data_IF_702425137291
#
_entry.id   IF_702425137291
#
_cell.length_a   1.000
_cell.length_b   1.000
_cell.length_c   1.000
_cell.angle_alpha   90.00
_cell.angle_beta   90.00
_cell.angle_gamma   90.00
#
_symmetry.space_group_name_H-M   'P 1'
#
loop_
_entity.id
_entity.type
_entity.pdbx_description
1 polymer ?
#
# COMPACT_ATOMS: atom_id res chain seq x y z
N UNK A 1 -17.19 -0.24 -13.18
CA UNK A 1 -15.87 -0.20 -13.20
C UNK A 1 -15.12 -0.30 -11.85
N UNK A 2 -15.80 0.00 -10.52
CA UNK A 2 -14.80 -0.14 -9.31
C UNK A 2 -14.22 -1.59 -8.67
N UNK A 3 -15.01 -2.63 -9.35
CA UNK A 3 -14.21 -3.84 -9.04
C UNK A 3 -12.19 -4.17 -9.48
N UNK A 4 -11.96 -3.39 -10.64
CA UNK A 4 -11.52 -3.64 -11.83
C UNK A 4 -9.74 -2.37 -11.03
N UNK A 5 -10.36 -1.49 -10.42
CA UNK A 5 -9.52 -0.55 -9.86
C UNK A 5 -8.93 -1.35 -7.87
N UNK A 6 -9.79 -2.33 -7.36
CA UNK A 6 -9.31 -3.02 -6.30
C UNK A 6 -8.28 -4.30 -6.51
N UNK A 7 -8.55 -4.53 -7.99
CA UNK A 7 -7.63 -6.03 -8.71
C UNK A 7 -6.30 -5.41 -8.97
N UNK A 8 -6.56 -4.35 -9.43
CA UNK A 8 -5.42 -3.59 -10.23
C UNK A 8 -4.20 -2.89 -8.12
N UNK A 9 -4.89 -2.34 -6.90
CA UNK A 9 -4.76 -1.94 -6.11
C UNK A 9 -3.63 -3.07 -5.50
N UNK A 10 -4.63 -4.29 -5.68
CA UNK A 10 -4.48 -5.70 -5.20
C UNK A 10 -3.17 -6.31 -5.90
N UNK A 11 -2.73 -6.23 -6.90
CA UNK A 11 -1.46 -6.53 -7.58
C UNK A 11 -0.65 -6.21 -7.67
N UNK A 12 -0.42 -4.61 -7.71
CA UNK A 12 0.71 -3.69 -7.11
C UNK A 12 1.08 -4.15 -5.71
N UNK A 13 1.11 -4.68 -5.00
CA UNK A 13 1.15 -4.74 -3.34
C UNK A 13 2.98 -6.14 -3.60
N UNK A 14 2.43 -7.05 -4.67
CA UNK A 14 3.48 -7.53 -4.82
C UNK A 14 5.33 -6.91 -4.92
N UNK A 15 5.57 -6.55 -3.91
CA UNK A 15 6.97 -5.89 -3.53
C UNK A 15 7.88 -7.56 -3.54
N UNK A 16 8.86 -7.65 -4.40
CA UNK A 16 9.59 -9.22 -4.67
C UNK A 16 10.21 -9.29 -2.79
N UNK A 17 9.76 -10.62 -2.61
CA UNK A 17 10.35 -11.38 -1.25
C UNK A 17 11.84 -10.97 -1.19
N UNK A 18 12.49 -10.45 -1.79
CA UNK A 18 13.86 -9.97 -1.35
C UNK A 18 13.99 -8.44 -0.85
N UNK A 19 12.60 -7.27 -1.69
CA UNK A 19 12.53 -6.36 -1.48
C UNK A 19 12.00 -6.20 0.03
N UNK A 20 11.04 -7.00 0.47
CA UNK A 20 10.92 -7.25 1.92
C UNK A 20 11.97 -7.59 2.81
N UNK A 21 12.55 -8.75 2.56
CA UNK A 21 13.76 -9.24 3.18
C UNK A 21 14.90 -7.74 3.58
N UNK A 22 14.62 -7.32 2.45
CA UNK A 22 15.60 -6.35 2.59
C UNK A 22 15.67 -4.74 3.37
N UNK A 23 14.27 -4.39 3.75
CA UNK A 23 13.58 -3.83 4.04
C UNK A 23 13.80 -4.41 5.82
N UNK A 24 13.27 -5.41 5.54
CA UNK A 24 13.67 -5.92 7.63
C UNK A 24 15.14 -5.88 7.66
N UNK A 25 16.09 -6.43 7.13
CA UNK A 25 17.04 -6.25 7.01
C UNK A 25 17.89 -5.14 7.76
N UNK A 26 17.07 -3.29 6.72
CA UNK A 26 17.32 -2.52 7.25
C UNK A 26 16.64 -1.86 8.46
N UNK A 27 15.83 -2.79 9.45
CA UNK A 27 15.06 -2.21 10.52
C UNK A 27 16.20 -2.10 11.71
N UNK A 28 17.56 -3.05 11.35
CA UNK A 28 18.45 -2.83 12.10
C UNK A 28 19.66 -2.29 12.12
N UNK A 29 19.07 -1.17 10.52
CA UNK A 29 21.17 -0.83 10.60
C UNK A 29 20.28 1.08 9.68
N UNK A 30 21.47 1.63 9.38
CA UNK A 30 21.03 3.01 8.56
C UNK A 30 21.48 2.47 7.37
N UNK A 31 20.41 2.89 6.43
CA UNK A 31 20.76 2.95 4.87
C UNK A 31 22.20 3.06 4.50
N UNK A 32 22.55 2.70 3.99
CA UNK A 32 24.09 3.11 3.40
C UNK A 32 23.87 4.16 1.99
N UNK A 33 24.83 5.50 2.86
CA UNK A 33 24.71 6.78 1.99
C UNK A 33 24.49 6.88 0.63
N UNK A 34 25.22 5.69 -0.16
CA UNK A 34 25.53 5.45 -1.57
C UNK A 34 24.16 4.98 -2.13
N UNK A 35 23.10 4.40 -1.35
CA UNK A 35 21.42 4.05 -1.81
C UNK A 35 20.50 4.71 -0.97
N UNK A 36 20.75 5.58 0.27
CA UNK A 36 19.62 5.68 0.67
C UNK A 36 18.80 6.87 0.44
N UNK A 37 19.52 7.63 -0.61
CA UNK A 37 18.49 8.52 -0.89
C UNK A 37 17.83 8.11 -1.94
N UNK A 38 18.02 7.18 -3.12
CA UNK A 38 17.51 6.34 -4.21
C UNK A 38 16.35 5.69 -3.45
N UNK A 39 16.40 4.62 -2.36
CA UNK A 39 15.32 3.94 -1.72
C UNK A 39 14.44 4.93 -1.01
N UNK A 40 14.84 6.04 -0.73
CA UNK A 40 13.82 6.96 0.06
C UNK A 40 13.08 7.29 -0.67
N UNK A 41 13.79 7.99 -1.88
CA UNK A 41 12.90 8.70 -3.12
C UNK A 41 12.07 7.79 -3.55
N UNK A 42 12.22 6.93 -3.76
CA UNK A 42 11.55 5.63 -4.59
C UNK A 42 10.43 5.68 -3.89
N UNK A 43 10.91 5.06 -2.50
CA UNK A 43 9.82 5.12 -1.16
C UNK A 43 8.43 5.93 -1.00
N UNK A 44 8.93 7.46 -1.49
CA UNK A 44 8.11 8.77 -1.36
C UNK A 44 7.50 9.09 -2.57
N UNK A 45 7.25 8.48 -3.43
CA UNK A 45 6.80 8.18 -4.92
C UNK A 45 5.60 9.00 -4.88
N UNK A 46 5.64 10.52 -4.86
CA UNK A 46 4.26 11.61 -4.86
C UNK A 46 2.99 11.35 -5.48
N UNK A 47 2.74 10.41 -6.39
CA UNK A 47 1.43 9.80 -6.34
C UNK A 47 1.38 9.08 -5.23
N UNK A 48 1.56 8.37 -4.28
CA UNK A 48 1.84 7.15 -3.98
C UNK A 48 2.75 6.96 -2.39
N UNK A 49 3.03 7.24 -1.94
CA UNK A 49 3.76 7.17 -0.67
C UNK A 49 3.87 5.82 -0.32
N UNK A 50 5.35 4.96 -0.02
CA UNK A 50 5.24 3.56 0.44
C UNK A 50 4.84 4.09 2.15
N UNK A 51 4.09 4.10 2.88
CA UNK A 51 4.20 4.69 4.24
C UNK A 51 4.22 3.17 5.32
N UNK A 52 4.40 2.04 4.54
CA UNK A 52 4.38 0.90 5.46
C UNK A 52 6.19 0.76 5.74
N UNK A 53 6.60 0.87 4.54
CA UNK A 53 7.91 0.56 4.24
C UNK A 53 8.95 1.92 4.56
N UNK A 54 8.34 2.62 4.59
CA UNK A 54 9.13 4.14 5.68
C UNK A 54 8.87 3.68 7.02
N UNK A 55 7.69 3.36 7.21
CA UNK A 55 7.62 2.93 9.08
C UNK A 55 8.55 2.17 9.10
N UNK A 56 8.92 1.03 8.80
CA UNK A 56 10.13 -0.07 8.98
C UNK A 56 11.53 1.11 8.68
N UNK A 57 11.33 2.08 7.98
CA UNK A 57 13.30 2.37 8.09
C UNK A 57 12.86 3.34 8.93
N UNK A 58 12.02 4.09 9.64
CA UNK A 58 11.86 4.74 10.82
C UNK A 58 11.85 3.94 11.90
N UNK A 59 12.20 2.20 11.94
CA UNK A 59 12.82 2.08 13.17
C UNK A 59 13.86 2.71 13.93
N UNK A 60 14.96 2.99 12.29
CA UNK A 60 16.42 3.52 12.81
C UNK A 60 16.21 5.16 12.69
N UNK A 61 16.89 5.80 14.02
CA UNK A 61 16.63 7.49 13.89
C UNK A 61 17.72 8.13 13.20
N UNK A 62 18.78 7.07 12.36
CA UNK A 62 19.86 7.68 11.76
C UNK A 62 18.97 7.88 9.93
N UNK A 63 17.93 7.20 10.02
CA UNK A 63 17.38 7.41 8.58
C UNK A 63 16.41 8.16 8.86
N UNK A 64 16.20 8.96 9.71
CA UNK A 64 14.98 10.65 9.90
C UNK A 64 15.62 11.36 9.03
N UNK A 65 16.46 11.94 9.09
CA UNK A 65 16.92 13.25 8.83
C UNK A 65 17.06 12.71 7.37
N UNK A 66 17.06 11.79 6.77
CA UNK A 66 17.17 11.26 5.33
C UNK A 66 15.61 11.19 4.78
N UNK A 67 14.72 10.81 5.23
CA UNK A 67 13.36 10.11 5.33
C UNK A 67 13.08 12.22 5.21
N UNK A 68 13.02 12.86 5.97
CA UNK A 68 12.47 14.49 6.33
C UNK A 68 12.68 15.27 5.31
N UNK A 69 13.89 14.90 4.53
CA UNK A 69 14.45 15.89 3.18
C UNK A 69 13.36 15.99 2.72
N UNK A 70 13.21 17.48 1.80
CA UNK A 70 13.06 18.24 1.04
C UNK A 70 11.34 18.45 1.76
N UNK A 71 10.57 18.73 3.56
CA UNK A 71 9.69 18.90 3.71
C UNK A 71 8.67 17.87 3.91
N UNK A 72 9.13 16.60 3.38
CA UNK A 72 8.35 15.40 3.82
C UNK A 72 7.14 15.40 4.44
N UNK A 73 7.59 16.20 5.89
CA UNK A 73 6.55 16.13 6.81
C UNK A 73 5.22 17.04 6.15
N UNK A 74 5.32 18.19 5.64
CA UNK A 74 4.16 18.77 4.58
C UNK A 74 2.79 17.84 4.06
N UNK A 75 3.78 16.57 3.46
CA UNK A 75 2.79 15.95 2.75
C UNK A 75 1.71 15.03 3.73
N UNK A 76 2.35 14.95 4.90
CA UNK A 76 1.21 14.50 5.41
C UNK A 76 0.14 14.29 5.95
N UNK A 77 -0.93 13.54 5.79
CA UNK A 77 -2.02 13.75 5.79
C UNK A 77 -2.92 14.46 4.43
N UNK A 78 -2.23 14.76 3.31
CA UNK A 78 -2.25 15.70 2.57
C UNK A 78 -2.82 14.96 1.45
N UNK A 79 -4.27 15.04 0.71
CA UNK A 79 -5.09 14.41 -0.20
C UNK A 79 -5.46 13.48 0.55
N UNK A 80 -5.53 12.63 1.92
CA UNK A 80 -6.09 11.48 2.15
C UNK A 80 -7.45 11.03 1.73
N UNK A 81 -7.26 10.14 0.50
CA UNK A 81 -8.71 9.35 0.34
C UNK A 81 -9.05 8.42 1.26
N UNK A 82 -8.44 7.84 1.91
CA UNK A 82 -8.49 6.44 2.15
C UNK A 82 -8.35 5.86 3.83
N UNK A 83 -9.08 5.30 4.40
CA UNK A 83 -8.72 5.00 5.72
C UNK A 83 -7.65 4.08 5.80
N UNK A 84 -7.16 3.11 4.99
CA UNK A 84 -6.00 2.18 5.00
C UNK A 84 -4.85 3.66 4.97
N UNK A 85 -4.52 4.42 4.25
CA UNK A 85 -3.44 5.34 4.40
C UNK A 85 -3.96 6.03 5.73
N UNK A 86 -4.70 6.25 5.99
CA UNK A 86 -4.92 7.08 7.41
C UNK A 86 -4.47 5.96 8.22
N UNK A 87 -4.00 4.85 8.58
CA UNK A 87 -3.70 4.15 9.47
C UNK A 87 -2.14 4.15 9.06
N UNK A 88 -1.60 3.88 7.82
CA UNK A 88 -0.21 3.88 7.37
C UNK A 88 0.43 4.74 7.83
N UNK A 89 0.00 6.34 7.41
CA UNK A 89 0.42 7.06 7.92
C UNK A 89 0.85 7.55 9.37
N UNK A 90 -0.34 6.93 10.36
CA UNK A 90 -0.07 7.27 11.77
C UNK A 90 1.00 5.90 12.55
N UNK A 91 0.74 4.66 11.65
CA UNK A 91 2.26 4.23 11.49
C UNK A 91 3.65 4.01 11.28
N UNK A 92 3.60 5.19 10.33
CA UNK A 92 4.71 6.24 9.95
C UNK A 92 5.00 6.70 10.63
N UNK A 93 4.13 8.07 11.62
CA UNK A 93 4.53 9.24 12.61
C UNK A 93 4.78 8.62 13.48
N UNK A 94 4.58 7.23 14.18
CA UNK A 94 5.23 6.60 15.71
C UNK A 94 6.79 6.67 15.81
N UNK A 95 7.16 5.79 15.17
CA UNK A 95 8.79 5.46 15.44
C UNK A 95 9.63 6.95 15.46
N UNK A 96 8.86 8.10 14.64
CA UNK A 96 9.49 9.38 14.38
C UNK A 96 9.27 10.31 15.54
N UNK A 97 8.01 10.02 16.28
CA UNK A 97 8.08 10.93 17.35
C UNK A 97 8.83 10.25 18.66
N UNK A 98 8.92 8.81 18.43
CA UNK A 98 9.70 8.20 19.85
C UNK A 98 10.29 8.16 19.58
N UNK A 99 11.82 7.99 18.58
CA UNK A 99 12.60 7.94 18.57
C UNK A 99 14.02 9.07 17.73
N UNK A 100 13.41 9.97 17.51
CA UNK A 100 13.63 11.06 16.39
C UNK A 100 14.26 12.02 17.10
N UNK A 101 15.57 12.79 16.04
CA UNK A 101 16.27 13.79 16.73
C UNK A 101 14.43 14.87 17.51
N UNK A 102 15.56 15.59 18.58
CA UNK A 102 14.00 16.92 19.03
C UNK A 102 13.77 18.06 17.79
N UNK A 103 14.50 17.88 17.05
CA UNK A 103 14.53 18.64 15.61
C UNK A 103 13.23 18.12 15.11
N UNK A 104 13.50 16.72 14.58
CA UNK A 104 12.43 15.84 13.90
C UNK A 104 10.97 15.85 14.57
N UNK A 105 11.54 15.29 15.75
CA UNK A 105 10.01 15.40 16.31
C UNK A 105 9.33 16.61 16.46
N UNK A 106 9.93 17.31 16.87
CA UNK A 106 9.03 18.87 16.38
C UNK A 106 8.54 19.29 15.35
N UNK A 107 9.68 19.01 14.25
CA UNK A 107 8.87 19.31 12.81
C UNK A 107 7.97 18.44 12.52
N UNK A 108 7.77 17.35 12.64
CA UNK A 108 6.60 16.34 12.82
C UNK A 108 5.86 16.94 13.54
N UNK A 109 5.63 16.94 14.73
CA UNK A 109 3.94 17.03 15.86
C UNK A 109 3.91 19.15 15.30
N UNK A 110 4.48 19.41 14.87
CA UNK A 110 4.27 20.79 14.78
C UNK A 110 3.37 20.58 13.50
N UNK A 111 3.22 19.84 11.94
CA UNK A 111 2.70 19.88 10.92
C UNK A 111 1.27 19.07 10.71
N UNK A 112 1.30 17.78 12.09
CA UNK A 112 0.66 17.04 12.29
C UNK A 112 -0.19 17.67 13.06
N UNK A 113 -0.46 18.15 14.31
CA UNK A 113 -1.06 18.62 15.65
C UNK A 113 -2.67 19.09 15.14
N UNK A 114 -2.82 19.75 14.09
CA UNK A 114 -4.23 19.95 13.93
C UNK A 114 -5.08 19.08 13.43
N UNK A 115 -4.41 17.58 12.96
CA UNK A 115 -5.10 16.56 12.29
C UNK A 115 -4.93 15.78 13.06
N UNK A 116 -4.44 15.31 13.99
CA UNK A 116 -3.98 14.48 14.88
C UNK A 116 -5.04 14.74 16.40
N UNK A 117 -5.26 16.34 16.32
CA UNK A 117 -6.77 16.52 17.76
C UNK A 117 -7.70 16.25 17.11
N UNK A 118 -8.22 16.74 15.99
CA UNK A 118 -9.05 16.10 14.48
C UNK A 118 -9.58 14.48 15.24
N UNK A 119 -8.72 13.62 14.67
CA UNK A 119 -8.54 12.40 14.82
C UNK A 119 -8.90 11.70 15.98
N UNK A 120 -7.92 12.21 17.01
CA UNK A 120 -8.46 11.92 18.33
C UNK A 120 -9.05 11.87 19.51
N UNK A 121 -10.05 13.17 18.66
CA UNK A 121 -11.55 13.41 19.31
C UNK A 121 -12.52 12.14 18.47
N UNK A 122 -13.26 11.45 19.95
CA UNK A 122 -14.39 10.48 19.33
C UNK A 122 -15.27 10.92 18.26
N UNK A 123 -15.95 11.78 18.78
CA UNK A 123 -17.00 12.68 18.09
C UNK A 123 -16.87 12.76 16.51
N UNK A 124 -15.64 13.63 16.31
CA UNK A 124 -15.00 13.95 15.09
C UNK A 124 -15.17 12.74 14.17
N UNK A 125 -13.37 11.62 14.60
CA UNK A 125 -13.88 10.68 14.25
C UNK A 125 -14.96 10.40 13.79
N UNK A 126 -15.81 9.61 14.46
CA UNK A 126 -17.18 9.12 14.48
C UNK A 126 -17.99 9.88 12.88
N UNK A 127 -18.28 11.21 12.88
CA UNK A 127 -18.18 12.07 11.79
C UNK A 127 -17.96 11.38 10.85
N UNK A 128 -16.68 11.34 10.55
CA UNK A 128 -15.36 11.23 9.19
C UNK A 128 -15.76 9.89 8.73
N UNK A 129 -15.78 8.79 9.92
CA UNK A 129 -16.13 7.47 9.81
C UNK A 129 -17.16 7.14 8.95
N UNK A 130 -18.38 8.31 9.56
CA UNK A 130 -19.72 7.96 8.74
C UNK A 130 -19.76 8.40 7.62
N UNK A 131 -18.88 9.58 7.16
CA UNK A 131 -18.65 10.38 5.95
C UNK A 131 -18.16 9.44 5.09
N UNK A 132 -17.40 8.72 5.72
CA UNK A 132 -16.92 7.73 4.70
C UNK A 132 -17.00 6.39 4.26
N UNK A 133 -17.77 5.57 5.27
CA UNK A 133 -18.73 4.50 5.27
C UNK A 133 -17.54 3.26 6.03
N UNK A 134 -16.38 3.84 7.30
CA UNK A 134 -15.59 2.92 7.80
C UNK A 134 -16.40 1.78 8.61
N UNK A 135 -15.51 0.80 8.36
CA UNK A 135 -15.38 -0.50 9.14
C UNK A 135 -15.41 -0.24 10.60
N UNK A 136 -15.70 -0.48 11.75
CA UNK A 136 -15.19 0.03 13.06
C UNK A 136 -13.58 -0.39 13.37
N UNK A 137 -13.16 -1.70 12.97
CA UNK A 137 -11.92 -2.03 13.08
C UNK A 137 -10.96 -0.71 12.55
N UNK A 138 -11.06 -0.15 11.57
CA UNK A 138 -10.40 0.94 11.15
C UNK A 138 -10.39 2.32 12.26
N UNK A 139 -11.90 2.82 12.04
CA UNK A 139 -12.06 3.76 13.32
C UNK A 139 -11.60 3.05 14.51
N UNK A 140 -11.41 2.00 15.19
CA UNK A 140 -11.00 1.65 16.44
C UNK A 140 -9.00 1.52 16.34
N UNK A 141 -9.00 1.02 15.25
CA UNK A 141 -6.98 1.56 15.16
C UNK A 141 -6.72 2.85 14.94
N UNK A 142 -7.40 3.66 14.43
CA UNK A 142 -7.70 5.16 13.91
C UNK A 142 -7.13 6.00 15.62
N UNK A 143 -8.48 5.52 16.14
CA UNK A 143 -8.55 6.13 17.46
C UNK A 143 -7.81 6.00 18.70
N UNK A 144 -6.97 4.96 18.85
CA UNK A 144 -6.00 4.04 19.38
C UNK A 144 -4.76 5.11 18.98
N UNK A 145 -4.34 4.73 17.81
CA UNK A 145 -3.14 5.56 16.99
C UNK A 145 -3.34 6.99 17.14
N UNK A 146 -4.17 7.41 16.91
CA UNK A 146 -4.25 9.08 16.80
C UNK A 146 -4.36 9.85 18.17
N UNK A 147 -4.54 9.00 19.27
CA UNK A 147 -4.85 9.34 20.77
C UNK A 147 -3.17 9.28 21.45
N UNK A 148 -2.38 8.34 20.91
CA UNK A 148 -1.23 7.69 21.13
C UNK A 148 -0.52 8.88 20.51
N UNK A 149 -0.26 9.72 19.53
CA UNK A 149 0.02 10.21 18.48
C UNK A 149 0.03 11.75 19.28
N UNK A 150 -1.26 11.74 19.25
CA UNK A 150 -1.60 13.12 20.65
C UNK A 150 -0.95 13.22 22.17
N UNK A 151 -0.88 12.31 22.63
CA UNK A 151 -0.32 12.60 23.87
C UNK A 151 1.36 12.98 23.49
N UNK A 152 2.30 11.88 22.79
CA UNK A 152 3.35 12.39 22.07
C UNK A 152 3.87 13.68 21.95
N UNK A 153 2.82 14.36 20.95
CA UNK A 153 2.51 15.92 20.46
C UNK A 153 2.74 16.54 21.62
N UNK A 154 1.42 16.48 22.61
CA UNK A 154 2.01 17.47 24.11
C UNK A 154 3.07 16.89 24.44
N UNK A 155 3.86 16.43 24.66
CA UNK A 155 4.67 16.12 25.26
C UNK A 155 6.13 16.72 24.56
N UNK A 156 5.72 16.96 23.11
CA UNK A 156 7.20 17.44 22.31
C UNK A 156 6.77 19.26 22.26
N UNK A 157 5.76 19.11 21.77
CA UNK A 157 5.84 21.04 21.95
C UNK A 157 5.04 21.70 23.35
N UNK A 158 4.58 21.00 23.99
CA UNK A 158 3.94 21.20 25.38
C UNK A 158 2.20 21.74 24.91
N UNK A 159 1.42 21.69 25.96
CA UNK A 159 0.20 22.26 25.92
C UNK A 159 0.00 23.50 25.63
N UNK A 160 0.26 23.99 24.73
CA UNK A 160 -0.56 25.33 23.98
C UNK A 160 -1.64 25.42 23.98
N UNK A 161 -2.42 25.85 24.84
CA UNK A 161 -3.88 26.07 25.08
C UNK A 161 -4.58 26.66 23.76
N UNK A 162 -4.61 26.82 22.77
CA UNK A 162 -4.99 27.09 21.71
C UNK A 162 -5.92 26.37 21.51
N UNK A 163 -6.77 26.79 22.66
CA UNK A 163 -8.46 26.37 21.97
C UNK A 163 -9.07 26.90 21.80
N UNK A 164 -8.57 28.05 20.84
CA UNK A 164 -9.37 29.05 20.07
C UNK A 164 -9.45 28.05 18.92
N UNK A 165 -10.83 27.23 18.95
CA UNK A 165 -11.37 26.52 17.72
C UNK A 165 -11.97 27.74 16.45
N UNK A 166 -11.00 28.20 15.92
CA UNK A 166 -11.61 28.66 15.24
C UNK A 166 -11.64 27.17 13.79
N UNK A 167 -12.84 26.86 14.30
CA UNK A 167 -13.34 25.90 13.04
C UNK A 167 -13.56 26.14 11.59
N UNK A 168 -12.19 26.18 10.96
CA UNK A 168 -11.84 26.18 9.75
C UNK A 168 -12.88 24.96 9.19
N UNK A 169 -14.13 25.07 9.18
CA UNK A 169 -14.76 24.75 7.78
C UNK A 169 -13.89 24.18 6.45
N UNK A 170 -12.44 23.62 6.67
CA UNK A 170 -12.16 23.00 5.85
C UNK A 170 -12.97 21.51 5.14
N UNK A 171 -14.60 21.87 4.97
CA UNK A 171 -15.26 21.48 4.03
C UNK A 171 -15.53 22.08 3.19
N UNK A 172 -14.22 22.58 2.33
CA UNK A 172 -14.39 23.18 0.76
C UNK A 172 -13.84 21.84 0.16
N UNK A 173 -14.98 20.77 -0.15
CA UNK A 173 -14.81 19.63 -0.86
C UNK A 173 -16.01 20.18 -1.86
N UNK A 174 -15.56 21.22 -3.44
CA UNK A 174 -16.03 21.76 -4.07
C UNK A 174 -17.10 20.50 -4.32
N UNK A 175 -18.52 20.86 -4.14
CA UNK A 175 -19.67 20.57 -4.90
C UNK A 175 -19.72 20.90 -5.91
N UNK A 176 -19.18 19.81 -6.80
CA UNK A 176 -19.25 19.95 -8.41
C UNK A 176 -20.76 19.84 -8.65
N UNK A 177 -21.11 20.60 -8.85
CA UNK A 177 -22.39 21.00 -9.03
C UNK A 177 -22.45 20.76 -10.58
N UNK A 178 -23.00 19.66 -10.72
CA UNK A 178 -23.40 18.57 -11.91
C UNK A 178 -25.24 19.18 -11.62
N UNK A 179 -25.52 20.49 -12.23
CA UNK A 179 -26.41 20.65 -12.68
C UNK A 179 -26.78 19.72 -13.70
N UNK A 180 -27.12 18.45 -13.75
CA UNK A 180 -27.84 17.79 -14.85
C UNK A 180 -29.14 18.25 -14.59
N UNK A 181 -29.68 18.70 -15.82
CA UNK A 181 -31.19 19.17 -16.34
C UNK A 181 -32.40 18.46 -16.29
N UNK A 182 -33.08 18.67 -15.44
CA UNK A 182 -34.19 17.23 -15.62
C UNK A 182 -35.00 17.65 -16.82
N UNK A 183 -34.40 16.39 -17.47
CA UNK A 183 -35.70 16.55 -18.66
C UNK A 183 -36.80 16.22 -18.07
N UNK A 184 -38.00 16.32 -17.80
CA UNK A 184 -39.44 16.26 -17.56
C UNK A 184 -39.80 15.15 -18.55
N UNK A 185 -39.64 13.82 -17.39
CA UNK A 185 -40.31 13.20 -18.01
C UNK A 185 -41.53 12.44 -17.37
N UNK A 186 -42.64 13.53 -17.75
CA UNK A 186 -44.18 13.21 -18.22
C UNK A 186 -44.67 11.56 -18.11
N UNK A 187 -44.77 10.49 -17.39
CA UNK A 187 -45.58 9.59 -18.07
C UNK A 187 -46.60 8.72 -16.98
N UNK A 188 -47.47 8.84 -16.49
CA UNK A 188 -48.46 8.36 -15.93
C UNK A 188 -48.43 6.88 -16.13
N UNK A 189 -48.89 6.11 -15.09
CA UNK A 189 -49.35 4.96 -15.18
C UNK A 189 -49.53 4.47 -13.48
N UNK A 190 -50.74 5.11 -13.26
CA UNK A 190 -51.78 3.75 -12.32
C UNK A 190 -51.03 3.02 -11.12
N UNK A 191 -51.97 3.41 -9.80
CA UNK A 191 -52.35 2.47 -8.78
C UNK A 191 -52.52 1.23 -9.10
N UNK A 192 -51.91 0.22 -8.28
CA UNK A 192 -52.77 -0.88 -7.65
C UNK A 192 -52.49 -0.95 -6.59
N UNK A 193 -52.66 -1.15 -5.00
CA UNK A 193 -53.10 -1.36 -3.86
C UNK A 193 -52.57 -2.98 -3.82
N UNK A 194 -52.49 -2.63 -2.16
CA UNK A 194 -52.34 -3.85 -1.55
C UNK A 194 -51.57 -4.99 -1.33
N UNK A 195 -50.43 -4.20 0.24
CA UNK A 195 -51.10 -5.50 1.01
C UNK A 195 -49.79 -5.17 2.62
N UNK A 196 -50.21 -5.56 3.46
CA UNK A 196 -49.95 -5.18 4.69
C UNK A 196 -48.93 -6.10 5.05
N UNK A 197 -47.71 -6.27 5.54
CA UNK A 197 -47.45 -7.55 6.46
C UNK A 197 -45.74 -6.86 7.43
N UNK A 198 -46.95 -6.60 8.32
CA UNK A 198 -46.26 -7.23 10.00
C UNK A 198 -44.97 -7.36 10.03
N UNK A 199 -44.06 -7.97 9.43
CA UNK A 199 -42.63 -8.33 10.14
C UNK A 199 -41.76 -7.78 11.13
N UNK A 200 -42.21 -8.23 12.88
CA UNK A 200 -41.36 -8.21 13.94
C UNK A 200 -40.23 -8.36 13.59
N UNK A 201 -38.82 -8.02 12.71
CA UNK A 201 -37.75 -8.89 13.26
C UNK A 201 -37.33 -8.70 14.42
N UNK A 202 -37.37 -9.64 15.20
CA UNK A 202 -37.03 -9.59 16.33
C UNK A 202 -35.42 -10.26 16.29
N UNK A 203 -34.34 -9.51 16.55
CA UNK A 203 -33.04 -9.57 16.07
C UNK A 203 -32.55 -10.82 17.62
N UNK A 204 -32.19 -11.75 17.66
CA UNK A 204 -32.19 -12.65 18.61
C UNK A 204 -30.33 -12.85 17.99
N UNK A 205 -29.69 -12.39 19.02
CA UNK A 205 -27.89 -12.44 19.22
C UNK A 205 -27.37 -13.65 19.50
N UNK A 206 -27.71 -14.94 19.01
CA UNK A 206 -26.93 -16.13 19.10
C UNK A 206 -25.26 -15.88 18.44
N UNK A 207 -24.35 -15.51 19.57
CA UNK A 207 -23.12 -16.09 19.24
C UNK A 207 -22.93 -17.19 18.48
N UNK A 208 -22.67 -17.38 17.49
CA UNK A 208 -22.38 -18.67 16.81
C UNK A 208 -20.66 -18.49 17.33
N UNK A 209 -20.31 -19.74 17.83
CA UNK A 209 -19.07 -20.25 17.43
C UNK A 209 -18.36 -20.18 15.74
N UNK A 210 -17.38 -19.52 15.43
CA UNK A 210 -17.01 -19.73 14.18
C UNK A 210 -16.27 -20.95 14.08
N UNK A 211 -16.00 -21.90 14.03
CA UNK A 211 -15.10 -23.65 13.77
C UNK A 211 -13.72 -22.65 12.72
N UNK A 212 -12.73 -22.89 13.02
CA UNK A 212 -11.67 -22.27 12.82
C UNK A 212 -10.85 -23.82 11.48
N UNK A 213 -11.77 -23.80 10.63
CA UNK A 213 -11.04 -23.98 9.88
C UNK A 213 -11.13 -23.73 8.23
N UNK A 214 -9.78 -22.79 8.39
CA UNK A 214 -9.33 -22.62 6.98
C UNK A 214 -8.11 -23.69 6.29
N UNK A 215 -8.11 -24.21 5.92
CA UNK A 215 -7.56 -24.95 4.47
C UNK A 215 -6.29 -23.84 4.05
N UNK A 216 -5.32 -23.79 4.81
CA UNK A 216 -4.29 -22.97 4.45
C UNK A 216 -3.71 -24.18 3.55
N UNK A 217 -3.86 -23.97 2.06
CA UNK A 217 -2.65 -24.67 0.81
C UNK A 217 -2.34 -23.84 0.65
N UNK A 218 -1.05 -24.04 1.41
CA UNK A 218 0.38 -23.62 1.39
C UNK A 218 1.38 -24.22 0.67
N UNK A 219 1.23 -24.30 -0.73
CA UNK A 219 2.13 -24.78 -2.07
C UNK A 219 3.50 -24.17 -2.63
N UNK A 220 3.82 -23.01 -1.56
CA UNK A 220 5.02 -22.35 -2.12
C UNK A 220 5.93 -22.09 -1.29
N UNK A 221 6.53 -23.66 -0.56
CA UNK A 221 7.56 -23.66 -0.18
C UNK A 221 8.85 -23.70 -1.11
N UNK A 222 8.88 -23.92 -2.20
CA UNK A 222 10.09 -23.43 -2.82
C UNK A 222 10.91 -22.20 -3.02
N UNK A 223 10.45 -21.47 -2.84
CA UNK A 223 10.86 -19.76 -2.68
C UNK A 223 11.61 -19.53 -0.79
N UNK A 224 11.04 -20.54 -0.37
CA UNK A 224 11.99 -19.72 1.27
C UNK A 224 13.50 -20.53 1.35
N UNK A 225 13.77 -21.56 0.79
CA UNK A 225 14.54 -22.20 0.56
C UNK A 225 15.95 -21.28 -0.18
N UNK A 226 15.63 -20.55 -1.15
CA UNK A 226 16.73 -19.51 -1.76
C UNK A 226 16.76 -18.47 -0.58
N UNK A 227 15.98 -17.89 0.68
CA UNK A 227 16.57 -17.13 0.99
C UNK A 227 17.50 -17.50 2.45
N UNK A 228 17.34 -18.47 2.73
CA UNK A 228 18.00 -19.13 4.21
C UNK A 228 19.54 -19.14 3.25
N UNK A 229 19.63 -19.66 2.30
CA UNK A 229 20.96 -19.54 1.68
C UNK A 229 21.80 -18.87 1.59
N UNK A 230 21.20 -17.35 1.56
CA UNK A 230 22.01 -15.98 1.41
C UNK A 230 22.14 -15.85 3.07
N UNK A 231 21.59 -15.71 3.77
CA UNK A 231 21.48 -15.47 5.01
C UNK A 231 23.27 -16.92 5.65
N UNK A 232 22.41 -17.87 5.50
CA UNK A 232 23.78 -19.25 5.67
C UNK A 232 25.18 -18.99 4.76
N UNK A 233 25.17 -18.05 3.45
CA UNK A 233 26.10 -17.68 2.94
C UNK A 233 27.10 -16.07 3.84
N UNK A 234 26.24 -15.19 4.62
CA UNK A 234 26.70 -13.91 5.24
C UNK A 234 27.38 -14.74 6.75
N UNK A 235 27.15 -15.61 7.48
CA UNK A 235 26.84 -16.22 8.69
C UNK A 235 27.82 -17.62 8.56
N UNK A 236 29.12 -17.44 8.72
CA UNK A 236 29.66 -18.85 9.18
C UNK A 236 29.62 -19.39 11.01
N UNK A 237 29.07 -20.67 11.00
CA UNK A 237 28.85 -21.10 12.32
C UNK A 237 28.51 -19.83 13.03
N UNK A 238 27.37 -19.38 12.76
CA UNK A 238 27.18 -17.92 13.68
C UNK A 238 27.83 -16.97 13.92
N UNK A 239 29.14 -16.92 13.15
CA UNK A 239 29.64 -15.92 13.44
C UNK A 239 29.57 -15.00 11.72
N UNK A 240 29.39 -13.53 11.72
CA UNK A 240 28.98 -12.81 11.22
C UNK A 240 30.55 -12.23 10.37
N UNK A 241 30.37 -12.48 9.06
CA UNK A 241 31.54 -12.09 8.07
C UNK A 241 31.99 -10.75 8.39
N UNK A 242 33.20 -10.50 8.07
CA UNK A 242 33.63 -8.63 8.00
C UNK A 242 32.87 -8.27 7.01
N UNK A 243 32.62 -6.99 6.97
CA UNK A 243 31.62 -6.21 6.12
C UNK A 243 31.75 -6.11 4.47
N UNK A 244 32.65 -6.13 4.36
CA UNK A 244 33.88 -6.32 2.99
C UNK A 244 33.45 -7.22 2.35
N UNK A 245 33.68 -8.64 3.21
CA UNK A 245 33.11 -9.34 2.56
C UNK A 245 31.59 -9.82 2.39
N UNK A 246 30.85 -9.14 3.59
CA UNK A 246 29.68 -9.11 3.41
C UNK A 246 29.00 -8.93 1.93
N UNK A 247 29.69 -7.99 1.27
CA UNK A 247 29.03 -7.15 0.01
C UNK A 247 29.65 -7.92 -0.91
N UNK A 248 30.73 -8.65 -0.88
CA UNK A 248 31.27 -9.20 -1.76
C UNK A 248 30.50 -10.53 -2.24
N UNK A 249 30.40 -11.35 -0.90
CA UNK A 249 29.05 -12.51 -0.96
C UNK A 249 27.79 -11.96 -1.66
N UNK A 250 27.24 -11.15 -1.03
CA UNK A 250 25.96 -10.63 -1.32
C UNK A 250 25.75 -10.20 -2.89
N UNK A 251 26.95 -9.26 -3.70
CA UNK A 251 27.05 -8.88 -4.90
C UNK A 251 26.77 -10.44 -5.48
N UNK A 252 27.82 -11.15 -5.57
CA UNK A 252 27.77 -12.44 -6.13
C UNK A 252 26.58 -13.08 -5.98
N UNK A 253 26.10 -13.80 -5.01
CA UNK A 253 24.73 -14.18 -5.06
C UNK A 253 23.81 -12.99 -5.88
N UNK A 254 23.06 -12.14 -5.44
CA UNK A 254 22.63 -11.21 -5.95
C UNK A 254 22.98 -11.20 -8.00
N UNK A 255 24.06 -11.44 -8.54
CA UNK A 255 24.29 -11.46 -10.10
C UNK A 255 23.98 -13.18 -10.18
N UNK A 256 23.48 -14.17 -9.30
CA UNK A 256 23.25 -15.42 -9.72
C UNK A 256 22.03 -15.27 -9.67
N UNK A 257 20.92 -14.66 -8.75
CA UNK A 257 19.52 -14.51 -9.25
C UNK A 257 19.35 -13.75 -9.86
N UNK A 258 19.65 -12.65 -10.32
CA UNK A 258 19.69 -12.06 -11.52
C UNK A 258 19.74 -12.72 -12.97
N UNK A 259 20.74 -13.85 -12.51
CA UNK A 259 20.79 -14.42 -14.49
C UNK A 259 19.58 -15.57 -14.12
N UNK A 260 19.24 -16.16 -13.13
CA UNK A 260 18.21 -17.58 -12.93
C UNK A 260 17.38 -16.93 -13.66
N UNK A 261 16.59 -15.64 -13.02
CA UNK A 261 15.44 -14.53 -13.50
C UNK A 261 14.96 -14.49 -14.89
N UNK A 262 16.48 -14.29 -14.88
CA UNK A 262 16.57 -13.90 -17.08
C UNK A 262 16.41 -15.46 -17.58
N UNK A 263 16.64 -16.14 -16.86
CA UNK A 263 16.38 -17.32 -17.59
C UNK A 263 15.42 -17.94 -17.24
N UNK A 264 14.22 -17.57 -16.50
CA UNK A 264 12.60 -17.85 -15.90
C UNK A 264 12.25 -17.12 -17.16
N UNK A 265 12.28 -15.88 -17.35
CA UNK A 265 11.77 -14.80 -18.51
C UNK A 265 11.74 -15.37 -19.72
N UNK A 266 12.93 -15.83 -20.15
CA UNK A 266 13.62 -16.28 -21.34
C UNK A 266 13.17 -17.86 -21.77
N UNK A 267 12.60 -18.51 -20.65
CA UNK A 267 11.70 -19.58 -20.87
C UNK A 267 10.31 -19.95 -20.93
N UNK A 268 9.61 -18.44 -19.90
CA UNK A 268 8.59 -17.92 -20.13
C UNK A 268 7.86 -17.58 -21.51
N UNK A 269 8.76 -16.33 -22.28
CA UNK A 269 8.61 -16.09 -23.75
C UNK A 269 8.70 -17.22 -24.64
N UNK A 270 9.45 -18.02 -24.81
CA UNK A 270 9.36 -19.39 -25.39
C UNK A 270 8.28 -20.37 -25.10
N UNK A 271 7.39 -20.50 -24.38
CA UNK A 271 5.91 -20.65 -24.19
C UNK A 271 5.11 -20.63 -24.44
N UNK A 272 4.81 -18.86 -24.21
CA UNK A 272 4.27 -17.96 -24.82
C UNK A 272 4.05 -17.80 -26.63
N UNK A 273 5.23 -18.19 -26.83
CA UNK A 273 5.34 -18.32 -28.45
C UNK A 273 5.04 -19.44 -28.95
N UNK A 274 5.21 -20.58 -28.37
CA UNK A 274 4.82 -21.74 -28.57
C UNK A 274 3.35 -22.01 -28.64
N UNK A 275 2.77 -21.89 -27.43
CA UNK A 275 1.05 -21.09 -27.59
C UNK A 275 0.86 -20.52 -29.13
N UNK A 276 1.33 -19.61 -29.25
CA UNK A 276 0.53 -18.42 -29.98
C UNK A 276 0.62 -19.19 -31.84
N UNK A 277 2.11 -20.05 -31.61
CA UNK A 277 2.04 -21.38 -33.25
C UNK A 277 0.92 -22.18 -33.10
N UNK A 278 0.61 -22.72 -32.08
CA UNK A 278 -0.39 -23.73 -31.64
C UNK A 278 -1.37 -23.28 -32.27
N UNK A 279 -1.84 -22.31 -31.54
CA UNK A 279 -3.16 -20.98 -31.93
C UNK A 279 -3.34 -20.75 -33.26
N UNK A 280 -2.29 -20.39 -33.84
CA UNK A 280 -2.37 -20.22 -35.50
C UNK A 280 -2.50 -21.06 -36.16
N UNK A 281 -2.15 -22.52 -36.03
CA UNK A 281 -2.29 -23.85 -36.83
C UNK A 281 -3.91 -24.43 -36.13
N UNK A 282 -4.49 -23.63 -35.44
CA UNK A 282 -5.61 -24.50 -34.71
C UNK A 282 -6.72 -23.15 -35.96
N UNK A 283 -6.48 -22.40 -36.02
CA UNK A 283 -7.32 -21.08 -36.46
C UNK A 283 -7.13 -21.40 -38.03
N UNK A 284 -6.46 -22.31 -38.69
CA UNK A 284 -7.54 -22.55 -40.15
C UNK A 284 -8.46 -23.41 -40.30
N UNK A 285 -8.99 -24.15 -38.81
CA UNK A 285 -10.52 -24.42 -39.34
C UNK A 285 -11.82 -24.35 -38.51
N UNK A 286 -11.74 -22.94 -37.95
CA UNK A 286 -12.76 -22.33 -37.52
C UNK A 286 -13.16 -20.94 -37.71
N UNK A 287 -13.90 -20.51 -38.59
CA UNK A 287 -14.71 -19.14 -38.53
C UNK A 287 -14.18 -17.42 -37.71
N UNK A 288 -14.37 -17.23 -38.35
CA UNK A 288 -13.24 -15.51 -38.93
C UNK A 288 -13.91 -14.48 -37.93
N UNK A 289 -14.83 -14.29 -37.17
CA UNK A 289 -15.12 -13.11 -36.46
C UNK A 289 -14.79 -12.92 -35.08
N UNK A 290 -14.74 -13.54 -34.08
CA UNK A 290 -14.41 -13.50 -32.68
C UNK A 290 -12.97 -13.28 -32.87
N UNK A 291 -12.23 -13.39 -33.40
CA UNK A 291 -10.60 -13.38 -33.99
C UNK A 291 -10.01 -11.59 -33.56
N UNK A 292 -10.84 -11.09 -34.29
CA UNK A 292 -10.35 -9.48 -34.35
C UNK A 292 -9.87 -8.93 -32.93
N UNK A 293 -10.99 -9.09 -31.69
CA UNK A 293 -10.65 -8.36 -30.61
C UNK A 293 -9.82 -9.34 -29.79
N UNK A 294 -9.58 -10.35 -29.94
CA UNK A 294 -8.33 -11.43 -29.08
C UNK A 294 -7.16 -10.93 -29.39
N UNK A 295 -7.10 -10.38 -30.95
CA UNK A 295 -5.91 -9.88 -31.20
C UNK A 295 -5.33 -8.70 -30.78
N UNK A 296 -6.51 -8.31 -30.54
CA UNK A 296 -5.64 -6.75 -29.99
C UNK A 296 -5.23 -6.88 -28.52
N UNK A 297 -6.00 -7.62 -27.60
CA UNK A 297 -5.71 -7.58 -25.98
C UNK A 297 -4.28 -8.15 -26.07
N UNK A 298 -3.85 -9.05 -27.06
CA UNK A 298 -2.28 -9.77 -27.11
C UNK A 298 -1.40 -9.11 -27.14
N UNK A 299 -1.83 -7.86 -28.35
CA UNK A 299 -0.46 -7.15 -28.82
C UNK A 299 -0.58 -6.21 -27.83
N UNK A 300 -1.71 -5.34 -26.96
CA UNK A 300 -1.69 -4.54 -25.72
C UNK A 300 -1.05 -5.20 -24.66
N UNK A 301 -0.70 -6.46 -24.18
CA UNK A 301 -0.47 -7.27 -23.37
C UNK A 301 1.56 -7.57 -23.31
N UNK A 302 1.92 -7.40 -24.86
CA UNK A 302 3.21 -7.73 -25.26
C UNK A 302 4.08 -5.79 -25.49
N UNK A 303 2.91 -5.11 -25.26
CA UNK A 303 3.88 -3.76 -25.42
C UNK A 303 3.96 -3.28 -24.04
N UNK A 304 2.69 -3.62 -23.33
CA UNK A 304 2.58 -3.53 -21.31
C UNK A 304 4.09 -4.09 -20.87
N UNK A 305 3.92 -5.36 -21.18
CA UNK A 305 5.26 -5.89 -20.72
C UNK A 305 6.89 -5.44 -21.02
N UNK A 306 7.06 -4.84 -22.56
CA UNK A 306 7.85 -4.63 -23.33
C UNK A 306 8.15 -3.02 -22.73
N UNK A 307 7.65 -2.62 -22.38
CA UNK A 307 7.58 -1.02 -21.47
C UNK A 307 8.49 -1.24 -20.22
N UNK A 308 8.09 -2.37 -19.35
CA UNK A 308 7.92 -2.05 -17.91
C UNK A 308 9.33 -3.18 -18.26
N UNK A 309 9.95 -3.80 -18.88
CA UNK A 309 11.33 -4.22 -18.91
C UNK A 309 12.45 -3.18 -19.32
N UNK A 310 11.95 -2.31 -20.16
CA UNK A 310 12.82 -0.76 -20.35
C UNK A 310 12.68 -0.45 -19.60
N UNK A 311 11.85 0.06 -18.41
CA UNK A 311 11.60 0.77 -17.45
C UNK A 311 12.68 0.33 -16.00
N UNK A 312 12.83 -1.04 -16.46
CA UNK A 312 13.78 -1.42 -15.15
C UNK A 312 15.42 -1.91 -15.40
N UNK A 313 15.26 -1.15 -16.54
CA UNK A 313 16.65 -0.86 -17.14
C UNK A 313 17.61 -2.42 -18.25
N UNK A 314 16.39 -3.02 -17.95
CA UNK A 314 16.78 -4.66 -18.55
C UNK A 314 17.08 -4.35 -20.45
N UNK A 315 18.19 -4.20 -20.56
CA UNK A 315 18.65 -3.75 -21.96
C UNK A 315 18.36 -5.31 -22.58
N UNK A 316 17.48 -5.50 -23.87
CA UNK A 316 16.92 -7.12 -24.24
C UNK A 316 18.39 -7.73 -24.87
#
# INVERSE_FOLDING_TARGET
>A
MKKSEEIQVKYYRKSSKQEQINLKLFKTRPLPEQIGNDVIQTLKNENNPYYDELAFLCEFPDNHNLILVDEFEKSLFKDVKSKFEIVEQLQFIIPILHLGSEENKKKVALQIQKKIKKLANDENLQKLAKKHLWEEKYKEQISIKSKEINIMIKNIIGYEENDNEEEENDDEEEEDDDEEEEEDVDDDQEEDDDDDDDNEYSIDLRLGKLDDNIDDDDDNDDDEKDTYEVLDSVYVEGAKLPSDVQQTVISEKFKIIKSQEQSKIKQQEKEIKKTEENENEKKESDNGENIRERKINIKQAVEIISILAKNKGIKN
#
